data_IF_371831792661
#
_entry.id   IF_371831792661
#
_cell.length_a   1.000
_cell.length_b   1.000
_cell.length_c   1.000
_cell.angle_alpha   90.00
_cell.angle_beta   90.00
_cell.angle_gamma   90.00
#
_symmetry.space_group_name_H-M   'P 1'
#
loop_
_entity.id
_entity.type
_entity.pdbx_description
1 polymer ?
#
# COMPACT_ATOMS: atom_id res chain seq x y z
N UNK A 1 9.06 -27.20 8.76
CA UNK A 1 9.74 -28.60 8.03
C UNK A 1 10.67 -27.65 6.94
N UNK A 2 12.05 -27.22 6.80
CA UNK A 2 12.34 -25.65 6.51
C UNK A 2 13.09 -26.98 4.97
N UNK A 3 12.97 -27.03 3.92
CA UNK A 3 13.93 -27.86 2.46
C UNK A 3 14.86 -26.58 2.05
N UNK A 4 15.65 -26.07 2.95
CA UNK A 4 16.38 -25.05 1.69
C UNK A 4 17.90 -26.10 1.18
N UNK A 5 17.40 -26.56 0.01
CA UNK A 5 18.39 -26.85 -1.09
C UNK A 5 19.54 -26.23 -1.36
N UNK A 6 20.97 -26.92 -0.14
CA UNK A 6 21.69 -26.06 -0.27
C UNK A 6 22.30 -26.46 -1.29
N UNK A 7 22.54 -26.31 -2.96
CA UNK A 7 23.44 -26.26 -3.73
C UNK A 7 24.50 -27.41 -3.53
N UNK A 8 25.33 -26.66 -2.58
CA UNK A 8 26.24 -27.32 -2.29
C UNK A 8 27.07 -28.43 -1.77
N UNK A 9 25.70 -28.58 -0.57
CA UNK A 9 25.53 -29.90 0.02
C UNK A 9 24.90 -30.92 -0.64
N UNK A 10 24.35 -30.89 -1.80
CA UNK A 10 23.79 -31.74 -3.13
C UNK A 10 25.15 -31.75 -4.00
N UNK A 11 26.23 -31.20 -3.88
CA UNK A 11 27.28 -31.33 -4.65
C UNK A 11 28.27 -32.10 -3.79
N UNK A 12 28.27 -32.37 -2.92
CA UNK A 12 28.85 -32.92 -2.15
C UNK A 12 28.52 -34.59 -1.23
N UNK A 13 27.45 -34.50 -1.61
CA UNK A 13 26.47 -36.05 -1.91
C UNK A 13 26.79 -36.86 -2.93
N UNK A 14 27.90 -36.15 -4.03
CA UNK A 14 28.11 -36.51 -5.11
C UNK A 14 29.68 -37.60 -5.65
N UNK A 15 29.65 -39.13 -5.56
CA UNK A 15 30.95 -39.54 -5.19
C UNK A 15 31.66 -39.90 -6.75
N UNK A 16 31.17 -39.13 -7.78
CA UNK A 16 31.40 -39.43 -9.02
C UNK A 16 31.83 -38.26 -9.92
N UNK A 17 32.94 -37.68 -10.49
CA UNK A 17 32.99 -36.67 -11.03
C UNK A 17 32.65 -36.50 -11.99
N UNK A 18 31.08 -35.41 -12.25
CA UNK A 18 29.70 -35.18 -12.95
C UNK A 18 30.30 -35.09 -14.49
N UNK A 19 30.09 -35.30 -15.20
CA UNK A 19 30.28 -35.32 -16.85
C UNK A 19 30.67 -33.68 -17.03
N UNK A 20 31.82 -33.85 -17.94
CA UNK A 20 32.93 -32.86 -17.98
C UNK A 20 32.21 -31.31 -18.58
N UNK A 21 30.81 -31.64 -18.60
CA UNK A 21 30.05 -30.56 -19.26
C UNK A 21 29.37 -29.81 -18.16
N UNK A 22 28.93 -31.02 -17.70
CA UNK A 22 27.75 -30.45 -16.25
C UNK A 22 28.96 -29.77 -15.27
N UNK A 23 30.16 -30.01 -15.26
CA UNK A 23 30.85 -29.91 -14.04
C UNK A 23 31.58 -28.62 -14.64
N UNK A 24 31.85 -27.99 -15.92
CA UNK A 24 32.41 -27.11 -16.44
C UNK A 24 31.53 -25.63 -16.37
N UNK A 25 30.07 -26.24 -16.54
CA UNK A 25 28.81 -25.79 -16.12
C UNK A 25 28.85 -24.87 -14.83
N UNK A 26 28.63 -25.87 -13.90
CA UNK A 26 28.70 -25.67 -12.58
C UNK A 26 30.18 -24.96 -12.29
N UNK A 27 31.31 -24.93 -13.07
CA UNK A 27 32.72 -24.22 -12.59
C UNK A 27 32.56 -23.00 -13.00
N UNK A 28 31.78 -22.57 -14.00
CA UNK A 28 31.25 -21.46 -14.62
C UNK A 28 30.27 -20.79 -13.91
N UNK A 29 29.14 -21.35 -13.00
CA UNK A 29 28.08 -20.43 -12.30
C UNK A 29 28.47 -20.79 -10.62
N UNK A 30 29.95 -20.81 -10.25
CA UNK A 30 29.89 -21.08 -8.42
C UNK A 30 30.87 -19.55 -8.52
N UNK A 31 29.86 -18.55 -8.45
CA UNK A 31 30.09 -17.72 -7.67
C UNK A 31 29.49 -18.34 -5.85
N UNK A 32 31.00 -18.08 -5.20
CA UNK A 32 30.82 -18.74 -3.53
C UNK A 32 29.89 -17.69 -2.79
N UNK A 33 29.01 -16.66 -4.08
CA UNK A 33 28.40 -15.85 -2.91
C UNK A 33 26.89 -15.84 -3.40
N UNK A 34 26.13 -16.75 -4.45
CA UNK A 34 25.08 -16.35 -4.98
C UNK A 34 24.39 -18.08 -4.42
N UNK A 35 23.18 -17.40 -3.73
CA UNK A 35 22.28 -18.51 -3.66
C UNK A 35 21.00 -18.90 -3.60
N UNK A 36 20.44 -20.09 -3.67
CA UNK A 36 18.92 -20.15 -4.26
C UNK A 36 18.29 -20.37 -3.69
N UNK A 37 16.80 -19.78 -3.09
CA UNK A 37 15.86 -20.15 -2.54
C UNK A 37 15.11 -20.42 -2.81
N UNK A 38 14.17 -21.35 -2.39
CA UNK A 38 12.53 -21.66 -2.58
C UNK A 38 11.92 -21.53 -1.36
N UNK A 39 10.70 -19.73 -2.12
CA UNK A 39 9.56 -19.86 -1.49
C UNK A 39 8.47 -20.81 -0.94
N UNK A 40 7.79 -20.41 -0.26
CA UNK A 40 6.40 -21.35 0.21
C UNK A 40 5.45 -21.59 -0.90
N UNK A 41 5.05 -21.01 -2.20
CA UNK A 41 4.99 -20.85 -2.90
C UNK A 41 5.39 -21.44 -4.17
N UNK A 42 6.30 -22.50 -3.68
CA UNK A 42 7.10 -23.39 -4.93
C UNK A 42 8.02 -22.32 -5.63
N UNK A 43 7.52 -20.74 -5.49
CA UNK A 43 8.57 -19.93 -6.17
C UNK A 43 10.11 -20.02 -5.90
N UNK A 44 11.33 -19.46 -6.86
CA UNK A 44 12.89 -19.41 -6.54
C UNK A 44 13.06 -18.11 -6.81
N UNK A 45 14.28 -17.82 -5.41
CA UNK A 45 14.84 -16.60 -5.87
C UNK A 45 16.14 -16.25 -6.02
N UNK A 46 16.60 -16.08 -6.32
CA UNK A 46 18.40 -16.11 -6.45
C UNK A 46 18.84 -14.63 -5.29
N UNK A 47 19.55 -14.72 -4.89
CA UNK A 47 20.11 -13.58 -3.77
C UNK A 47 21.83 -13.67 -4.12
N UNK A 48 21.90 -12.39 -4.29
CA UNK A 48 23.76 -11.96 -4.25
C UNK A 48 24.19 -11.69 -3.18
N UNK A 49 25.21 -11.98 -2.00
CA UNK A 49 25.12 -11.72 -0.68
C UNK A 49 26.26 -10.22 -0.57
N UNK A 50 27.08 -10.46 -1.67
CA UNK A 50 28.42 -9.41 -2.07
C UNK A 50 27.77 -8.17 -2.01
N UNK A 51 26.76 -8.10 -3.48
CA UNK A 51 25.91 -7.03 -3.74
C UNK A 51 24.90 -6.72 -3.46
N UNK A 52 24.45 -7.49 -2.05
CA UNK A 52 22.95 -6.99 -1.49
C UNK A 52 21.98 -7.38 -2.25
N UNK A 53 21.87 -8.17 -3.25
CA UNK A 53 20.66 -7.77 -4.41
C UNK A 53 19.69 -9.37 -3.96
N UNK A 54 18.81 -9.23 -4.63
CA UNK A 54 17.62 -10.35 -4.24
C UNK A 54 16.87 -10.33 -5.67
N UNK A 55 16.48 -11.40 -6.46
CA UNK A 55 15.36 -11.60 -7.40
C UNK A 55 14.06 -10.50 -7.34
N UNK A 56 13.64 -10.81 -5.75
CA UNK A 56 12.77 -9.82 -5.58
C UNK A 56 12.77 -8.70 -5.46
N UNK A 57 13.84 -8.30 -5.79
CA UNK A 57 14.21 -6.63 -5.82
C UNK A 57 14.03 -5.78 -4.48
N UNK A 58 12.99 -6.56 -3.53
CA UNK A 58 12.73 -5.74 -2.62
C UNK A 58 14.21 -5.02 -1.49
N UNK A 59 15.24 -5.94 -1.83
CA UNK A 59 16.73 -5.23 -0.65
C UNK A 59 17.30 -4.41 -1.54
N UNK A 60 17.14 -4.15 -3.28
CA UNK A 60 17.64 -3.24 -3.65
C UNK A 60 16.76 -1.77 -3.12
N UNK A 61 15.49 -1.81 -3.53
CA UNK A 61 14.58 -0.28 -3.69
C UNK A 61 14.39 -0.16 -1.65
N UNK A 62 14.84 -0.81 -0.94
CA UNK A 62 14.51 -0.66 0.24
C UNK A 62 15.85 -0.57 1.48
N UNK A 63 16.56 -0.73 0.80
CA UNK A 63 18.10 -0.46 0.95
C UNK A 63 18.43 -1.21 2.30
N UNK A 64 17.15 -2.69 2.83
CA UNK A 64 16.99 -3.18 3.58
C UNK A 64 17.06 -4.79 3.73
N UNK A 65 17.90 -5.77 4.10
CA UNK A 65 18.21 -7.26 3.85
C UNK A 65 15.96 -7.96 3.86
N UNK A 66 15.51 -8.47 2.88
CA UNK A 66 14.41 -8.97 2.68
C UNK A 66 13.98 -10.17 3.45
N UNK A 67 13.06 -11.20 3.36
CA UNK A 67 13.06 -12.52 4.15
C UNK A 67 13.61 -12.94 3.60
N UNK A 68 13.78 -13.20 2.16
CA UNK A 68 15.01 -14.04 1.71
C UNK A 68 16.49 -13.94 2.35
N UNK A 69 16.85 -12.84 2.36
CA UNK A 69 17.84 -12.24 2.03
C UNK A 69 18.27 -13.09 3.64
N UNK A 70 17.47 -12.49 4.83
CA UNK A 70 17.35 -13.13 6.24
C UNK A 70 17.77 -14.29 6.36
N UNK A 71 16.99 -15.37 5.43
CA UNK A 71 16.64 -16.84 5.46
C UNK A 71 18.18 -17.45 4.99
N UNK A 72 19.09 -16.28 3.74
CA UNK A 72 20.13 -17.17 3.39
C UNK A 72 21.19 -16.77 4.68
N UNK A 73 21.07 -15.66 5.38
CA UNK A 73 22.06 -15.03 6.11
C UNK A 73 22.26 -16.07 7.12
N UNK A 74 20.89 -17.04 7.84
CA UNK A 74 20.58 -17.41 8.72
C UNK A 74 20.97 -18.67 8.42
N UNK A 75 20.94 -19.32 7.07
CA UNK A 75 21.52 -20.43 6.99
C UNK A 75 23.19 -21.02 6.46
N UNK A 76 23.50 -19.74 6.04
CA UNK A 76 24.86 -19.51 5.79
C UNK A 76 25.60 -19.73 7.70
N UNK A 77 24.91 -19.12 8.39
CA UNK A 77 25.62 -18.77 9.90
C UNK A 77 25.65 -20.20 10.45
N UNK A 78 24.45 -20.96 10.02
CA UNK A 78 23.91 -22.42 10.50
C UNK A 78 25.09 -23.25 9.94
N UNK A 79 26.12 -23.04 8.60
CA UNK A 79 26.79 -24.00 7.88
C UNK A 79 28.44 -23.51 8.54
N UNK A 80 28.84 -22.86 9.51
CA UNK A 80 29.73 -22.52 9.57
C UNK A 80 30.50 -21.32 8.94
N UNK A 81 29.67 -20.57 8.01
CA UNK A 81 30.23 -19.74 6.98
C UNK A 81 30.60 -18.33 7.80
N UNK A 82 31.29 -17.69 7.15
CA UNK A 82 31.86 -16.32 7.58
C UNK A 82 31.07 -15.30 7.53
N UNK A 83 29.81 -15.38 8.60
CA UNK A 83 28.43 -14.00 8.59
C UNK A 83 28.91 -13.11 9.70
N UNK A 84 28.61 -11.72 9.04
CA UNK A 84 28.77 -10.49 9.92
C UNK A 84 27.51 -10.56 11.07
N UNK A 85 27.46 -9.02 11.52
CA UNK A 85 26.58 -9.26 12.27
C UNK A 85 25.20 -8.42 11.53
N UNK A 86 23.73 -8.81 11.54
CA UNK A 86 22.87 -8.52 10.85
C UNK A 86 22.84 -6.94 10.33
N UNK A 87 23.34 -6.44 11.00
CA UNK A 87 23.82 -4.77 10.26
C UNK A 87 24.44 -4.64 9.55
N UNK A 88 25.51 -5.38 9.44
CA UNK A 88 26.13 -5.05 7.94
C UNK A 88 25.64 -5.42 7.14
N UNK A 89 24.37 -6.03 6.37
CA UNK A 89 23.90 -6.03 5.21
C UNK A 89 22.88 -5.29 4.91
N UNK A 90 22.89 -4.54 5.86
CA UNK A 90 21.57 -3.14 5.31
C UNK A 90 22.73 -1.52 4.93
N UNK A 91 22.18 -1.04 4.20
CA UNK A 91 22.89 -0.19 3.24
C UNK A 91 23.21 1.05 3.98
N UNK A 92 24.40 1.84 3.47
CA UNK A 92 25.18 2.76 4.85
C UNK A 92 24.28 3.95 4.75
N UNK A 93 23.34 4.64 3.60
CA UNK A 93 21.90 4.88 4.24
C UNK A 93 21.56 5.18 5.34
N UNK A 94 21.18 4.20 5.96
CA UNK A 94 20.27 4.31 7.39
C UNK A 94 21.22 4.08 8.65
N UNK A 95 22.53 4.12 8.30
CA UNK A 95 23.31 4.56 9.36
C UNK A 95 23.65 6.09 10.14
N UNK A 96 23.64 5.71 11.24
CA UNK A 96 24.14 7.67 12.53
C UNK A 96 24.92 7.81 11.42
N UNK A 97 26.26 7.42 11.09
CA UNK A 97 27.08 8.36 10.46
C UNK A 97 26.35 9.23 9.30
N UNK A 98 25.69 8.85 7.96
CA UNK A 98 25.21 9.10 7.25
C UNK A 98 24.31 9.98 7.27
N UNK A 99 23.50 9.77 8.61
CA UNK A 99 21.92 10.75 9.17
C UNK A 99 23.04 11.89 9.61
N UNK A 100 24.22 12.05 10.16
CA UNK A 100 24.85 12.99 11.14
C UNK A 100 25.65 13.79 9.91
N UNK A 101 25.84 13.19 8.93
CA UNK A 101 26.97 14.23 7.39
C UNK A 101 25.62 14.58 6.80
N UNK A 102 24.48 13.82 6.57
CA UNK A 102 23.46 14.72 5.95
C UNK A 102 22.80 16.10 6.57
N UNK A 103 22.75 15.62 8.04
CA UNK A 103 22.27 16.99 8.73
C UNK A 103 23.48 17.66 9.30
N UNK A 104 24.94 17.85 8.77
CA UNK A 104 25.58 18.47 9.31
C UNK A 104 25.85 19.91 8.75
N UNK A 105 25.23 19.86 8.02
CA UNK A 105 24.89 21.52 7.19
C UNK A 105 23.26 22.58 8.09
N UNK A 106 24.17 23.42 8.33
CA UNK A 106 22.72 24.18 9.45
C UNK A 106 22.18 25.09 8.38
N UNK A 107 21.08 25.14 7.88
CA UNK A 107 20.34 25.73 7.40
C UNK A 107 19.47 27.21 8.27
N UNK A 108 20.66 28.28 7.84
CA UNK A 108 20.31 29.61 8.41
C UNK A 108 18.90 29.96 8.24
N UNK A 109 18.05 30.20 9.08
CA UNK A 109 16.90 31.08 9.35
C UNK A 109 16.90 32.30 8.86
N UNK A 110 16.27 32.51 7.69
CA UNK A 110 15.73 33.52 6.74
C UNK A 110 14.54 34.35 7.55
N UNK A 111 14.75 35.52 7.63
CA UNK A 111 13.92 36.42 8.13
C UNK A 111 12.92 36.65 7.25
N UNK A 112 12.35 35.97 7.31
CA UNK A 112 10.65 36.17 6.61
C UNK A 112 10.42 36.14 5.18
N UNK A 113 9.43 36.00 4.31
CA UNK A 113 9.44 35.78 2.95
C UNK A 113 9.97 36.62 2.13
N UNK A 114 9.78 38.37 2.53
CA UNK A 114 10.52 38.99 2.17
C UNK A 114 11.94 39.02 1.50
N UNK A 115 12.76 38.49 2.48
CA UNK A 115 14.72 38.26 2.14
C UNK A 115 14.41 36.82 1.73
N UNK A 116 13.57 36.27 0.94
CA UNK A 116 13.77 35.13 0.53
C UNK A 116 14.68 34.92 -0.33
N UNK A 117 16.10 34.37 -1.15
CA UNK A 117 16.67 34.64 -2.69
C UNK A 117 15.66 34.15 -3.63
N UNK A 118 15.47 34.90 -4.52
CA UNK A 118 14.27 34.62 -6.00
C UNK A 118 15.57 33.83 -6.72
N UNK A 119 14.94 32.49 -6.95
CA UNK A 119 15.10 31.42 -7.75
C UNK A 119 15.10 31.68 -9.23
N UNK A 120 16.50 31.45 -9.73
CA UNK A 120 16.63 31.28 -10.70
C UNK A 120 15.86 30.79 -11.77
N UNK A 121 15.35 29.80 -11.85
CA UNK A 121 14.83 28.72 -12.10
C UNK A 121 13.49 29.40 -12.73
N UNK A 122 13.24 29.24 -14.02
CA UNK A 122 11.76 30.00 -14.40
C UNK A 122 10.94 28.89 -14.09
N UNK A 123 10.40 29.54 -12.69
CA UNK A 123 8.87 28.97 -12.17
C UNK A 123 8.16 29.48 -12.31
N UNK A 124 7.46 29.14 -13.71
CA UNK A 124 6.16 29.52 -14.44
C UNK A 124 5.47 27.85 -14.14
N UNK A 125 4.59 27.96 -13.06
CA UNK A 125 3.66 26.94 -12.91
C UNK A 125 2.27 27.41 -13.78
N UNK A 126 2.57 26.79 -15.08
CA UNK A 126 1.41 26.86 -15.44
C UNK A 126 0.52 26.11 -14.91
N UNK A 127 -0.93 26.36 -14.30
CA UNK A 127 -2.16 24.76 -13.81
C UNK A 127 -2.03 24.06 -14.70
N UNK A 128 -1.97 22.45 -13.99
CA UNK A 128 -2.41 21.61 -15.19
C UNK A 128 -3.84 21.48 -15.68
N UNK A 129 -4.09 21.41 -16.60
CA UNK A 129 -5.21 21.57 -17.99
C UNK A 129 -5.96 20.44 -16.69
N UNK A 130 -7.11 21.22 -15.48
CA UNK A 130 -8.23 20.55 -14.86
C UNK A 130 -9.31 20.01 -16.04
N UNK A 131 -9.49 18.92 -16.43
CA UNK A 131 -10.27 18.01 -16.81
C UNK A 131 -11.52 17.65 -15.83
N UNK A 132 -12.63 18.72 -16.01
CA UNK A 132 -13.61 18.47 -15.22
C UNK A 132 -14.33 17.29 -15.57
N UNK A 133 -13.97 16.11 -15.01
CA UNK A 133 -15.19 14.58 -14.56
C UNK A 133 -16.29 14.79 -14.89
N UNK A 134 -17.43 14.63 -15.83
CA UNK A 134 -18.29 14.18 -16.00
C UNK A 134 -19.31 13.68 -14.97
N UNK A 135 -20.43 14.68 -14.47
CA UNK A 135 -20.95 14.45 -13.40
C UNK A 135 -21.95 12.90 -13.09
N UNK A 136 -22.26 12.22 -12.27
CA UNK A 136 -22.76 11.42 -12.11
C UNK A 136 -24.36 11.81 -12.88
N UNK A 137 -24.88 11.10 -14.03
CA UNK A 137 -26.34 11.38 -14.70
C UNK A 137 -27.38 11.79 -13.73
N UNK A 138 -28.02 12.47 -13.69
CA UNK A 138 -28.78 13.14 -12.72
C UNK A 138 -30.33 12.00 -12.97
N UNK A 139 -30.57 11.13 -12.05
CA UNK A 139 -31.74 10.02 -12.15
C UNK A 139 -32.60 11.01 -12.17
N UNK A 140 -33.38 10.92 -12.91
CA UNK A 140 -34.75 11.53 -13.11
C UNK A 140 -35.64 10.82 -12.10
N UNK A 141 -36.44 11.88 -11.54
CA UNK A 141 -37.18 11.25 -10.48
C UNK A 141 -38.18 10.54 -11.46
N UNK A 142 -39.11 9.74 -11.01
CA UNK A 142 -40.36 9.33 -11.52
C UNK A 142 -41.42 10.12 -11.32
N UNK A 143 -41.98 10.61 -12.12
CA UNK A 143 -43.22 11.67 -12.37
C UNK A 143 -44.42 10.57 -11.34
N UNK A 144 -45.33 11.57 -10.75
CA UNK A 144 -45.84 11.20 -9.48
C UNK A 144 -46.62 10.24 -10.28
N UNK A 145 -47.24 10.57 -11.72
CA UNK A 145 -48.75 10.20 -12.68
C UNK A 145 -47.88 8.41 -12.88
N UNK A 146 -46.78 8.80 -12.95
CA UNK A 146 -46.25 7.37 -13.64
C UNK A 146 -46.22 6.12 -12.64
N UNK A 147 -45.86 6.48 -11.23
CA UNK A 147 -46.09 5.76 -9.64
C UNK A 147 -47.71 5.55 -9.70
N UNK A 148 -48.51 6.14 -9.94
CA UNK A 148 -49.81 5.95 -9.66
C UNK A 148 -50.75 5.42 -10.79
N UNK A 149 -49.82 5.15 -12.17
CA UNK A 149 -50.37 3.97 -13.03
C UNK A 149 -49.81 2.43 -13.04
N UNK A 150 -48.72 2.47 -11.90
CA UNK A 150 -47.56 1.49 -11.73
C UNK A 150 -48.27 0.73 -10.54
N UNK A 151 -48.51 1.57 -9.91
CA UNK A 151 -49.83 1.03 -8.53
C UNK A 151 -51.06 0.70 -9.08
N UNK A 152 -51.72 1.32 -9.95
CA UNK A 152 -52.91 0.96 -10.56
C UNK A 152 -53.14 -0.24 -11.08
N UNK A 153 -51.97 -0.81 -12.05
CA UNK A 153 -51.68 -2.10 -12.63
C UNK A 153 -51.11 -3.34 -11.93
N UNK A 154 -50.16 -3.12 -11.10
CA UNK A 154 -49.92 -4.08 -9.64
C UNK A 154 -51.19 -4.22 -8.92
N UNK A 155 -52.42 -3.35 -8.82
CA UNK A 155 -53.79 -3.84 -8.18
C UNK A 155 -54.66 -4.72 -9.07
N UNK A 156 -54.33 -4.83 -10.78
CA UNK A 156 -55.10 -5.62 -11.56
C UNK A 156 -54.66 -6.55 -11.62
N UNK A 157 -53.30 -7.10 -11.17
CA UNK A 157 -52.57 -8.50 -11.02
C UNK A 157 -52.43 -8.44 -9.64
N UNK A 158 -53.73 -9.62 -9.06
CA UNK A 158 -53.69 -10.10 -7.76
C UNK A 158 -52.12 -11.28 -7.70
N UNK A 159 -51.24 -10.87 -7.11
CA UNK A 159 -50.65 -11.46 -6.34
C UNK A 159 -49.99 -11.63 -5.03
N UNK A 160 -50.97 -12.46 -4.38
CA UNK A 160 -50.38 -12.96 -3.05
C UNK A 160 -48.85 -13.21 -2.50
N UNK A 161 -48.49 -11.93 -2.21
CA UNK A 161 -47.06 -12.41 -1.44
C UNK A 161 -46.92 -11.38 -0.17
N UNK A 162 -46.81 -12.06 0.98
CA UNK A 162 -46.95 -11.80 2.70
C UNK A 162 -45.90 -10.57 2.74
N UNK A 163 -47.39 -9.93 3.70
CA UNK A 163 -47.24 -8.62 3.87
C UNK A 163 -45.93 -8.17 5.01
N UNK A 164 -44.90 -7.60 3.80
CA UNK A 164 -44.07 -7.51 4.42
C UNK A 164 -44.35 -5.58 5.11
N UNK A 165 -44.46 -5.29 6.07
CA UNK A 165 -44.47 -3.93 6.06
C UNK A 165 -43.22 -3.17 5.92
N UNK A 166 -43.70 -2.35 4.65
CA UNK A 166 -43.09 -1.14 3.74
C UNK A 166 -42.97 0.14 5.27
N UNK A 167 -41.98 0.94 5.22
CA UNK A 167 -42.03 2.02 6.22
C UNK A 167 -42.54 3.01 6.05
N UNK A 168 -43.94 2.89 5.66
CA UNK A 168 -44.67 3.73 5.07
C UNK A 168 -45.34 4.70 6.33
N UNK A 169 -45.42 4.06 7.42
CA UNK A 169 -45.75 4.57 8.51
C UNK A 169 -44.54 4.89 9.68
N UNK A 170 -43.70 4.50 9.67
CA UNK A 170 -42.90 5.38 10.88
C UNK A 170 -42.63 6.60 10.33
N UNK A 171 -42.54 7.65 10.94
CA UNK A 171 -42.70 8.88 11.12
C UNK A 171 -41.70 9.20 12.72
N UNK A 172 -40.29 9.07 12.50
CA UNK A 172 -39.19 9.93 12.90
C UNK A 172 -39.64 11.15 13.44
N UNK A 173 -40.08 11.23 14.65
CA UNK A 173 -40.34 12.83 14.63
C UNK A 173 -39.41 13.25 16.35
N UNK A 174 -38.77 14.17 15.96
CA UNK A 174 -37.40 15.17 16.54
C UNK A 174 -37.94 15.89 17.78
N UNK A 175 -37.38 15.50 18.49
CA UNK A 175 -37.74 16.02 19.83
C UNK A 175 -37.80 17.74 19.93
N UNK A 176 -37.24 18.50 18.70
CA UNK A 176 -37.10 19.87 18.56
C UNK A 176 -37.96 20.17 17.49
N UNK A 177 -38.89 19.64 16.91
CA UNK A 177 -39.70 19.95 16.05
C UNK A 177 -40.82 19.08 15.95
N UNK A 178 -42.19 19.63 16.14
CA UNK A 178 -43.56 18.89 15.63
C UNK A 178 -43.86 18.90 14.43
N UNK A 179 -43.10 18.85 13.16
CA UNK A 179 -43.41 18.54 11.88
C UNK A 179 -43.01 17.46 11.21
N UNK A 180 -43.67 16.52 11.11
CA UNK A 180 -43.66 15.17 10.75
C UNK A 180 -43.42 14.96 9.22
N UNK A 181 -42.27 14.50 8.49
CA UNK A 181 -42.21 14.46 6.99
C UNK A 181 -41.02 15.28 6.63
N UNK A 182 -40.49 15.93 6.90
CA UNK A 182 -39.48 16.74 6.10
C UNK A 182 -37.90 16.22 6.21
N UNK A 183 -37.18 16.05 5.48
CA UNK A 183 -35.82 15.80 5.55
C UNK A 183 -34.56 16.89 6.42
N UNK A 184 -33.78 16.39 7.24
CA UNK A 184 -33.20 17.34 8.38
C UNK A 184 -32.74 18.79 7.29
N UNK A 185 -31.97 18.76 6.46
CA UNK A 185 -32.00 19.85 5.45
C UNK A 185 -32.41 20.83 4.90
N UNK A 186 -33.69 20.45 5.39
CA UNK A 186 -34.79 22.00 4.98
C UNK A 186 -35.15 22.09 6.22
N UNK A 187 -34.88 21.80 7.01
CA UNK A 187 -35.66 22.85 8.56
C UNK A 187 -34.70 24.06 8.64
N UNK A 188 -35.83 24.77 8.37
CA UNK A 188 -35.48 26.06 9.13
C UNK A 188 -35.48 26.49 10.25
N UNK A 189 -34.83 25.60 11.36
CA UNK A 189 -35.10 25.55 12.72
C UNK A 189 -34.98 27.38 13.33
N UNK A 190 -35.76 27.32 14.09
CA UNK A 190 -36.14 28.68 15.19
C UNK A 190 -34.99 28.57 16.20
N UNK A 191 -33.65 29.03 15.57
CA UNK A 191 -32.77 29.38 17.04
C UNK A 191 -31.55 30.14 16.88
N UNK A 192 -30.90 31.35 17.14
CA UNK A 192 -30.18 31.88 17.27
C UNK A 192 -29.02 31.56 17.56
N UNK A 193 -28.15 31.34 16.93
CA UNK A 193 -26.38 30.85 18.16
C UNK A 193 -26.25 31.72 18.76
N UNK A 194 -25.96 31.51 20.18
CA UNK A 194 -25.41 32.33 20.86
C UNK A 194 -23.79 31.49 21.40
N UNK A 195 -23.08 32.10 20.63
CA UNK A 195 -21.25 31.37 21.66
C UNK A 195 -21.38 32.00 22.93
N UNK A 196 -20.95 31.31 23.47
CA UNK A 196 -20.39 31.31 25.16
C UNK A 196 -19.40 31.09 24.71
N UNK A 197 -18.57 31.63 25.10
CA UNK A 197 -17.04 31.14 25.71
C UNK A 197 -17.00 31.35 27.20
N UNK A 198 -16.66 30.45 27.61
CA UNK A 198 -16.32 29.79 29.00
C UNK A 198 -15.25 30.86 29.36
N UNK A 199 -14.84 31.63 30.30
CA UNK A 199 -13.91 31.82 31.26
C UNK A 199 -13.32 30.88 32.45
#
# INVERSE_FOLDING_TARGET
MKIVCNVMKVINKCTCPLIPTSERLLQANISMSKYQIKGPWNDQHVIEIEQMTCSYRKWELTCLPCNHAIATINEMADNDERVGELYTYVHKVYWLETWKTMYSFIVEPIKGMSMWPKSDFPTTFTPLLHHTQPGRPKKKRTDEKSVRQSQKRNLQQGQCESEKLTRKFVSVAYSKCTNKGRIVKTCKGQGKWRYQSSK
#
